data_IF_081658600847
#
_entry.id   IF_081658600847
#
_cell.length_a   1.000
_cell.length_b   1.000
_cell.length_c   1.000
_cell.angle_alpha   90.00
_cell.angle_beta   90.00
_cell.angle_gamma   90.00
#
_symmetry.space_group_name_H-M   'P 1'
#
loop_
_entity.id
_entity.type
_entity.pdbx_description
1 polymer ?
#
# COMPACT_ATOMS: atom_id res chain seq x y z
N UNK A 1 19.39 -9.63 -9.50
CA UNK A 1 18.99 -10.33 -8.60
C UNK A 1 18.52 -9.69 -7.31
N UNK A 2 18.33 -8.22 -6.93
CA UNK A 2 17.94 -7.97 -5.62
C UNK A 2 17.68 -8.60 -4.61
N UNK A 3 17.49 -9.39 -3.48
CA UNK A 3 17.29 -9.44 -2.98
C UNK A 3 16.02 -8.68 -1.57
N UNK A 4 14.98 -9.39 -1.85
CA UNK A 4 13.89 -8.43 -1.75
C UNK A 4 13.89 -8.17 -0.09
N UNK A 5 13.63 -6.98 0.45
CA UNK A 5 13.79 -5.85 1.25
C UNK A 5 13.17 -6.81 2.52
N UNK A 6 13.66 -6.86 3.88
CA UNK A 6 13.73 -8.00 4.85
C UNK A 6 12.49 -6.71 5.29
N UNK A 7 11.06 -6.55 4.45
CA UNK A 7 10.16 -5.57 5.08
C UNK A 7 9.31 -6.40 6.14
N UNK A 8 9.13 -5.64 7.30
CA UNK A 8 8.41 -6.37 8.40
C UNK A 8 6.96 -5.71 8.38
N UNK A 9 5.72 -6.86 8.64
CA UNK A 9 4.53 -6.16 9.01
C UNK A 9 3.89 -5.06 8.77
N UNK A 10 4.51 -4.02 10.50
CA UNK A 10 4.40 -3.27 10.65
C UNK A 10 5.14 -2.03 9.17
N UNK A 11 6.28 -2.04 8.64
CA UNK A 11 6.80 -1.70 7.89
C UNK A 11 5.67 -1.50 6.58
N UNK A 12 5.49 -2.83 6.29
CA UNK A 12 3.99 -2.80 5.07
C UNK A 12 3.01 -1.67 5.24
N UNK A 13 2.23 -2.18 7.09
CA UNK A 13 0.88 -1.47 7.41
C UNK A 13 1.77 0.41 7.06
N UNK A 14 3.07 0.42 7.33
CA UNK A 14 3.26 2.12 7.36
C UNK A 14 3.33 2.33 5.71
N UNK A 15 3.23 1.66 4.75
CA UNK A 15 3.78 1.62 3.43
C UNK A 15 2.43 2.19 2.81
N UNK A 16 1.40 1.24 3.57
CA UNK A 16 0.23 1.56 3.20
C UNK A 16 -0.91 2.50 3.75
N UNK A 17 -0.07 3.04 4.76
CA UNK A 17 -0.99 4.24 5.59
C UNK A 17 -0.13 5.47 4.64
N UNK A 18 0.61 5.11 4.43
CA UNK A 18 1.25 6.34 3.43
C UNK A 18 1.12 6.52 1.82
N UNK A 19 0.69 5.58 1.25
CA UNK A 19 -0.57 5.31 0.08
C UNK A 19 -1.71 6.32 0.23
N UNK A 20 -2.41 6.14 1.33
CA UNK A 20 -3.80 6.42 1.67
C UNK A 20 -3.38 7.96 2.22
N UNK A 21 -2.52 8.26 3.32
CA UNK A 21 -2.33 9.98 3.36
C UNK A 21 -1.71 10.64 1.78
N UNK A 22 -0.84 10.22 0.96
CA UNK A 22 -0.85 10.65 0.07
C UNK A 22 -1.96 10.80 -1.24
N UNK A 23 -2.79 9.99 -1.13
CA UNK A 23 -4.16 9.89 -1.83
C UNK A 23 -5.05 11.39 -1.33
N UNK A 24 -5.20 11.72 -0.48
CA UNK A 24 -5.78 11.97 0.77
C UNK A 24 -5.00 13.74 0.71
N UNK A 25 -3.66 14.10 0.78
CA UNK A 25 -3.03 14.66 0.02
C UNK A 25 -3.36 16.50 -0.48
N UNK A 26 -3.26 17.11 0.09
CA UNK A 26 -3.77 18.52 -1.01
C UNK A 26 -3.35 18.33 -2.53
N UNK A 27 -2.14 17.67 -2.88
CA UNK A 27 -1.31 17.97 -4.04
C UNK A 27 -2.08 16.83 -4.94
N UNK A 28 -2.86 15.90 -4.39
CA UNK A 28 -3.63 14.59 -5.47
C UNK A 28 -5.13 14.72 -5.01
N UNK A 29 -5.61 14.94 -4.11
CA UNK A 29 -7.03 14.76 -3.38
C UNK A 29 -7.47 16.01 -4.58
N UNK A 30 -7.40 16.93 -4.97
CA UNK A 30 -8.21 18.11 -5.70
C UNK A 30 -7.84 16.88 -7.26
N UNK A 31 -7.13 16.60 -7.78
CA UNK A 31 -6.86 16.36 -8.94
C UNK A 31 -7.81 14.89 -9.18
N UNK A 32 -7.66 13.84 -7.74
CA UNK A 32 -8.13 12.98 -7.95
C UNK A 32 -9.82 12.75 -8.20
N UNK A 33 -10.39 14.02 -8.08
CA UNK A 33 -11.90 14.49 -7.65
C UNK A 33 -12.21 15.06 -8.88
N UNK A 34 -11.30 16.31 -9.20
CA UNK A 34 -11.89 16.45 -11.24
C UNK A 34 -11.70 15.34 -11.84
N UNK A 35 -10.77 14.45 -11.62
CA UNK A 35 -10.69 12.82 -12.39
C UNK A 35 -12.01 11.74 -12.50
N UNK A 36 -12.48 11.90 -11.02
CA UNK A 36 -13.77 11.28 -10.35
C UNK A 36 -15.13 11.97 -11.57
N UNK A 37 -14.92 13.68 -10.91
CA UNK A 37 -16.26 14.53 -11.57
C UNK A 37 -16.17 13.96 -13.09
N UNK A 38 -14.86 14.23 -13.66
CA UNK A 38 -14.64 14.12 -15.34
C UNK A 38 -15.15 12.52 -15.48
N UNK A 39 -14.80 11.74 -14.86
CA UNK A 39 -15.31 10.07 -15.45
C UNK A 39 -17.19 9.73 -15.09
N UNK A 40 -17.37 10.44 -13.99
CA UNK A 40 -18.73 10.43 -13.55
C UNK A 40 -18.97 8.84 -12.38
N UNK A 41 -19.97 8.10 -13.39
CA UNK A 41 -20.34 6.45 -13.06
C UNK A 41 -19.67 5.40 -14.33
N UNK A 42 -19.35 6.10 -15.35
CA UNK A 42 -18.42 5.23 -16.37
C UNK A 42 -17.43 4.36 -15.68
N UNK A 43 -17.58 3.41 -15.71
CA UNK A 43 -16.35 2.47 -15.09
C UNK A 43 -15.04 2.17 -16.18
N UNK A 44 -15.30 2.85 -17.56
CA UNK A 44 -14.44 2.71 -18.43
C UNK A 44 -13.65 4.12 -18.38
N UNK A 45 -14.01 5.31 -17.77
CA UNK A 45 -13.90 6.24 -17.78
C UNK A 45 -13.08 6.28 -15.89
N UNK A 46 -13.22 5.85 -15.06
CA UNK A 46 -12.90 5.57 -13.95
C UNK A 46 -11.47 4.62 -14.17
N UNK A 47 -11.40 3.62 -14.89
CA UNK A 47 -9.81 3.35 -15.11
C UNK A 47 -8.82 4.26 -15.93
N UNK A 48 -9.46 4.80 -17.03
CA UNK A 48 -9.14 5.73 -17.99
C UNK A 48 -8.20 6.88 -17.34
N UNK A 49 -9.23 7.53 -16.11
CA UNK A 49 -9.05 8.42 -15.90
C UNK A 49 -8.43 8.62 -14.13
N UNK A 50 -8.96 7.74 -13.10
CA UNK A 50 -8.68 7.71 -12.02
C UNK A 50 -7.47 6.80 -11.75
N UNK A 51 -7.64 5.78 -12.25
CA UNK A 51 -7.37 4.66 -11.66
C UNK A 51 -5.22 4.94 -12.24
N UNK A 52 -5.19 5.17 -13.52
CA UNK A 52 -3.48 5.58 -13.43
C UNK A 52 -3.42 6.59 -12.47
N UNK A 53 -3.72 7.28 -12.09
CA UNK A 53 -3.60 8.32 -11.12
C UNK A 53 -2.87 8.06 -9.57
N UNK A 54 -3.98 6.87 -9.26
CA UNK A 54 -3.87 6.55 -7.99
C UNK A 54 -2.99 4.98 -8.03
N UNK A 55 -2.13 4.43 -9.28
CA UNK A 55 -1.29 3.63 -9.57
C UNK A 55 -0.24 4.52 -9.77
N UNK A 56 -0.35 5.34 -10.28
CA UNK A 56 1.38 6.44 -9.95
C UNK A 56 1.63 6.70 -8.62
N UNK A 57 0.62 7.23 -7.49
CA UNK A 57 0.97 7.86 -6.54
C UNK A 57 1.52 6.59 -5.73
N UNK A 58 0.59 5.54 -5.68
CA UNK A 58 1.06 4.30 -5.19
C UNK A 58 2.59 3.82 -5.52
N UNK A 59 2.87 3.95 -6.84
CA UNK A 59 4.38 3.93 -7.63
C UNK A 59 5.48 4.98 -6.04
N UNK A 60 4.77 6.01 -6.28
CA UNK A 60 6.10 6.93 -5.73
C UNK A 60 5.91 6.67 -4.26
N UNK A 61 4.92 5.96 -3.45
CA UNK A 61 4.98 5.93 -2.47
C UNK A 61 5.98 4.50 -2.14
N UNK A 62 5.80 3.38 -2.54
CA UNK A 62 6.53 2.28 -2.79
C UNK A 62 7.77 2.39 -2.89
N UNK A 63 8.27 3.15 -3.91
CA UNK A 63 9.65 3.63 -4.70
C UNK A 63 10.54 4.26 -3.44
N UNK A 64 9.98 4.76 -2.17
CA UNK A 64 10.49 5.50 -1.33
C UNK A 64 11.00 4.62 -0.37
N UNK A 65 11.05 3.07 -0.51
CA UNK A 65 10.99 1.93 0.47
C UNK A 65 11.54 1.30 -0.27
N UNK A 66 12.24 1.33 -1.48
CA UNK A 66 12.98 0.27 -2.17
C UNK A 66 12.31 -0.68 -3.27
N UNK A 67 11.33 -0.60 -3.36
CA UNK A 67 10.57 -1.05 -4.39
C UNK A 67 10.91 -0.19 -5.83
N UNK A 68 10.60 -0.99 -7.12
CA UNK A 68 11.02 -0.40 -8.13
C UNK A 68 9.41 0.56 -8.66
N UNK A 69 10.00 1.81 -9.33
CA UNK A 69 9.41 2.70 -9.67
C UNK A 69 8.30 2.42 -10.82
N UNK A 70 8.06 1.38 -11.24
CA UNK A 70 7.61 0.39 -12.31
C UNK A 70 6.24 -0.73 -12.37
N UNK A 71 5.46 -0.54 -12.89
CA UNK A 71 4.16 -1.92 -12.84
C UNK A 71 5.14 -2.67 -12.01
N UNK A 72 6.41 -3.54 -12.22
CA UNK A 72 6.92 -4.47 -11.35
C UNK A 72 6.74 -4.17 -10.11
N UNK A 73 7.13 -3.27 -9.30
CA UNK A 73 6.85 -2.92 -8.25
C UNK A 73 5.55 -2.96 -7.41
N UNK A 74 5.06 -2.52 -7.70
CA UNK A 74 3.35 -2.87 -7.56
C UNK A 74 3.23 -4.10 -7.14
N UNK A 75 3.32 -4.99 -8.57
CA UNK A 75 2.79 -6.37 -8.09
C UNK A 75 3.89 -7.09 -7.33
N UNK A 76 4.87 -6.50 -6.71
CA UNK A 76 5.74 -7.11 -5.84
C UNK A 76 5.22 -6.53 -4.31
N UNK A 77 5.27 -5.45 -4.36
CA UNK A 77 4.43 -5.15 -3.03
C UNK A 77 3.05 -5.81 -2.80
N UNK A 78 1.62 -5.84 -3.82
CA UNK A 78 0.62 -6.27 -3.70
C UNK A 78 0.83 -8.02 -3.19
N UNK A 79 1.96 -8.39 -4.16
CA UNK A 79 2.53 -10.08 -3.51
C UNK A 79 2.96 -10.00 -2.50
N UNK A 80 3.51 -8.68 -1.85
CA UNK A 80 4.18 -9.07 -0.23
C UNK A 80 2.84 -8.73 0.40
N UNK A 81 1.87 -7.75 0.39
CA UNK A 81 0.85 -7.33 1.15
C UNK A 81 -0.41 -8.72 1.17
N UNK A 82 -0.21 -9.42 0.52
CA UNK A 82 -1.10 -11.14 0.22
C UNK A 82 -0.31 -11.87 1.24
N UNK A 83 1.01 -12.21 1.02
CA UNK A 83 1.87 -13.45 2.34
C UNK A 83 1.46 -12.73 3.78
N UNK A 84 1.75 -11.30 3.94
CA UNK A 84 1.12 -11.01 5.05
C UNK A 84 0.11 -11.19 5.82
N UNK A 85 -0.96 -10.98 4.45
CA UNK A 85 -2.12 -11.35 5.33
C UNK A 85 -2.26 -12.61 5.68
N UNK A 86 -1.65 -13.81 4.88
CA UNK A 86 -1.84 -14.93 5.26
C UNK A 86 -1.05 -15.51 6.67
N UNK A 87 -0.34 -14.51 7.44
CA UNK A 87 0.54 -14.81 8.39
C UNK A 87 -0.07 -15.03 9.41
N UNK A 88 -0.32 -16.05 10.23
CA UNK A 88 -1.25 -15.94 11.44
C UNK A 88 -0.72 -15.33 12.51
N UNK A 89 -1.67 -14.32 13.18
CA UNK A 89 -1.84 -13.65 13.81
C UNK A 89 -0.60 -13.98 14.90
N UNK A 90 0.86 -13.73 14.80
CA UNK A 90 1.73 -14.11 16.19
C UNK A 90 1.02 -12.76 17.26
N UNK A 91 0.76 -13.25 18.54
CA UNK A 91 0.91 -12.02 19.79
C UNK A 91 2.40 -11.70 19.85
N UNK A 92 2.65 -10.47 19.98
CA UNK A 92 4.42 -10.04 20.64
C UNK A 92 4.84 -11.04 21.64
N UNK A 93 6.01 -11.75 21.42
CA UNK A 93 6.44 -12.63 22.22
C UNK A 93 6.19 -11.79 23.94
N UNK A 94 6.13 -10.36 24.34
CA UNK A 94 5.52 -9.74 25.87
C UNK A 94 4.25 -10.39 26.02
N UNK A 95 3.39 -10.93 25.73
CA UNK A 95 2.08 -11.23 26.10
C UNK A 95 2.13 -12.79 26.86
N UNK A 96 3.18 -13.27 26.90
CA UNK A 96 3.41 -14.72 27.00
C UNK A 96 3.84 -14.96 28.37
N UNK A 97 4.12 -14.10 28.79
CA UNK A 97 4.90 -14.07 30.29
C UNK A 97 4.18 -13.35 31.39
N UNK A 98 3.43 -13.53 31.41
CA UNK A 98 2.45 -13.77 32.63
C UNK A 98 1.09 -14.42 32.53
N UNK A 99 1.16 -15.69 33.02
CA UNK A 99 0.95 -16.17 33.89
C UNK A 99 1.19 -17.79 34.62
N UNK A 100 1.92 -17.44 35.23
CA UNK A 100 2.40 -19.42 36.66
C UNK A 100 1.45 -18.85 37.03
N UNK A 101 -0.01 -19.93 37.17
CA UNK A 101 -0.75 -20.28 37.74
C UNK A 101 -0.40 -21.18 38.75
N UNK A 102 0.20 -20.85 39.71
CA UNK A 102 -0.11 -21.96 41.11
C UNK A 102 -0.88 -22.19 42.12
#
# INVERSE_FOLDING_TARGET
MASPPNITVEQVRTILNEVLDSLESPDYASKLDEAKEAAGNEMLKMMQLVFPMVVQIETEAIKRHGFSGSREGIVQFTQLVREMETLPWTPPCELVAVNPVI
#
